data_IF_733139117100
#
_entry.id   IF_733139117100
#
_cell.length_a   1.000
_cell.length_b   1.000
_cell.length_c   1.000
_cell.angle_alpha   90.00
_cell.angle_beta   90.00
_cell.angle_gamma   90.00
#
_symmetry.space_group_name_H-M   'P 1'
#
loop_
_entity.id
_entity.type
_entity.pdbx_description
1 polymer ?
#
# COMPACT_ATOMS: atom_id res chain seq x y z
N UNK A 1 -16.60 4.02 -7.37
CA UNK A 1 -15.36 3.31 -6.51
C UNK A 1 -15.62 4.10 -4.78
N UNK A 2 -15.23 3.73 -4.05
CA UNK A 2 -14.83 4.10 -2.64
C UNK A 2 -13.79 3.80 -2.29
N UNK A 3 -12.73 4.52 -1.14
CA UNK A 3 -11.51 4.46 -0.85
C UNK A 3 -11.63 4.84 0.62
N UNK A 4 -11.32 3.81 1.54
CA UNK A 4 -11.33 4.08 3.22
C UNK A 4 -10.13 3.71 3.41
N UNK A 5 -9.39 4.38 4.30
CA UNK A 5 -8.10 3.87 4.77
C UNK A 5 -8.71 4.02 5.81
N UNK A 6 -8.01 2.28 6.61
CA UNK A 6 -7.78 1.66 7.83
C UNK A 6 -6.69 2.00 8.72
N UNK A 7 -5.60 2.06 8.48
CA UNK A 7 -4.30 2.42 8.94
C UNK A 7 -3.43 2.42 8.35
N UNK A 8 -2.39 2.44 8.70
CA UNK A 8 -1.00 2.53 7.41
C UNK A 8 -1.30 2.21 6.05
N UNK A 9 -0.89 1.29 5.18
CA UNK A 9 -1.39 0.80 3.99
C UNK A 9 -2.75 0.31 4.28
N UNK A 10 -3.28 -0.17 4.80
CA UNK A 10 -4.06 -0.84 5.23
C UNK A 10 -5.77 0.18 4.04
N UNK A 11 -6.02 -0.80 3.77
CA UNK A 11 -6.96 -0.04 2.66
C UNK A 11 -8.77 -0.73 1.94
N UNK A 12 -9.57 -0.56 2.86
CA UNK A 12 -10.50 -1.13 1.77
C UNK A 12 -10.94 -0.25 0.42
N UNK A 13 -11.26 -0.61 -0.22
CA UNK A 13 -11.67 -0.20 -1.55
C UNK A 13 -12.82 -1.17 -2.40
N UNK A 14 -13.89 -0.63 -2.15
CA UNK A 14 -15.33 -0.45 -3.16
C UNK A 14 -14.86 -0.33 -4.87
N UNK A 15 -15.03 -1.13 -5.50
CA UNK A 15 -14.53 -0.77 -6.93
C UNK A 15 -15.22 -1.65 -8.06
N UNK A 16 -16.10 -0.97 -8.61
CA UNK A 16 -16.57 -2.00 -9.60
C UNK A 16 -18.15 -2.96 -9.19
N UNK A 17 -18.37 -3.41 -7.96
CA UNK A 17 -19.44 -3.59 -7.17
C UNK A 17 -18.28 -4.75 -6.58
N UNK A 18 -17.23 -4.66 -6.20
CA UNK A 18 -16.09 -5.46 -5.68
C UNK A 18 -15.99 -4.85 -3.92
N UNK A 19 -15.76 -5.39 -2.97
CA UNK A 19 -14.53 -5.10 -1.92
C UNK A 19 -12.99 -5.90 -1.65
N UNK A 20 -12.17 -4.57 -1.90
CA UNK A 20 -11.02 -5.54 -2.19
C UNK A 20 -10.25 -4.71 -0.44
N UNK A 21 -9.75 -5.24 0.11
CA UNK A 21 -8.90 -5.67 1.58
C UNK A 21 -7.33 -5.70 1.03
N UNK A 22 -6.91 -4.26 0.49
CA UNK A 22 -5.62 -4.18 0.48
C UNK A 22 -4.63 -4.00 1.72
N UNK A 23 -3.40 -4.73 1.28
CA UNK A 23 -2.31 -4.98 2.56
C UNK A 23 -2.73 -5.01 4.40
N UNK A 24 -3.83 -6.41 4.58
CA UNK A 24 -3.99 -5.96 6.15
C UNK A 24 -3.13 -6.00 6.91
N UNK A 25 -2.80 -5.08 8.11
CA UNK A 25 -2.22 -4.98 8.80
C UNK A 25 -3.09 -4.71 10.09
N UNK A 26 -3.13 -6.04 10.98
CA UNK A 26 -4.12 -5.91 11.71
C UNK A 26 -3.96 -5.87 13.34
N UNK A 27 -2.89 -6.18 13.66
CA UNK A 27 -2.29 -6.17 15.04
C UNK A 27 -3.13 -4.70 15.73
N UNK A 28 -3.32 -5.43 17.12
CA UNK A 28 -3.70 -4.51 18.01
C UNK A 28 -2.78 -3.13 18.22
N UNK A 29 -2.30 -2.32 18.54
CA UNK A 29 -1.22 -1.20 19.13
C UNK A 29 -0.33 -1.70 19.62
N UNK A 30 0.96 -1.32 19.33
CA UNK A 30 2.10 -1.73 19.89
C UNK A 30 2.17 -3.72 19.99
N UNK A 31 1.96 -3.94 19.19
CA UNK A 31 1.80 -5.73 19.06
C UNK A 31 3.75 -6.31 19.17
N UNK A 32 3.88 -5.37 17.58
CA UNK A 32 5.29 -5.59 17.18
C UNK A 32 6.34 -4.78 17.40
N UNK A 33 7.23 -5.96 17.17
CA UNK A 33 8.68 -4.89 17.59
C UNK A 33 8.77 -4.00 16.92
N UNK A 34 9.70 -2.42 16.94
CA UNK A 34 10.42 -1.49 16.47
C UNK A 34 11.28 -2.25 15.13
N UNK A 35 11.16 -1.90 14.02
CA UNK A 35 12.61 -2.28 12.96
C UNK A 35 13.29 -1.47 13.36
N UNK A 36 14.67 -2.52 13.07
CA UNK A 36 15.79 -2.03 13.30
C UNK A 36 16.01 -0.63 12.75
N UNK A 37 16.82 -0.08 13.37
CA UNK A 37 17.32 1.24 12.37
C UNK A 37 16.24 2.76 12.89
N UNK A 38 15.32 2.38 12.74
CA UNK A 38 14.34 2.99 12.44
C UNK A 38 14.87 4.28 14.26
N UNK A 39 14.21 6.53 13.80
CA UNK A 39 14.44 7.00 15.03
C UNK A 39 13.62 7.31 16.02
N UNK A 40 12.61 6.35 16.36
CA UNK A 40 11.65 6.19 17.48
C UNK A 40 11.96 4.33 18.00
N UNK A 41 12.14 3.93 19.41
CA UNK A 41 11.73 2.91 20.46
C UNK A 41 10.36 2.68 20.20
N UNK A 42 9.53 2.79 19.47
CA UNK A 42 8.37 2.45 19.89
C UNK A 42 7.42 1.36 18.49
N UNK A 43 7.17 0.81 19.77
CA UNK A 43 6.45 -0.53 19.01
C UNK A 43 5.44 -0.27 18.31
N UNK A 44 5.32 -1.05 16.93
CA UNK A 44 4.83 -0.79 16.25
C UNK A 44 3.16 -1.95 16.53
N UNK A 45 1.75 -2.01 15.55
CA UNK A 45 1.71 -0.41 14.88
C UNK A 45 1.66 0.95 16.30
N UNK A 46 1.90 1.81 15.96
CA UNK A 46 1.53 3.27 16.85
C UNK A 46 0.09 3.77 17.12
N UNK A 47 -0.53 3.03 16.26
CA UNK A 47 -2.04 3.74 16.41
C UNK A 47 -2.83 2.48 16.56
N UNK A 48 -4.25 2.48 17.23
CA UNK A 48 -5.11 1.55 17.17
C UNK A 48 -5.79 1.45 15.53
N UNK A 49 -6.50 0.43 15.48
CA UNK A 49 -7.54 0.19 13.98
C UNK A 49 -8.67 1.34 14.70
N UNK A 50 -9.51 2.08 13.52
CA UNK A 50 -10.44 2.91 13.70
C UNK A 50 -11.69 2.23 13.71
N UNK A 51 -11.71 0.80 14.16
CA UNK A 51 -12.93 0.06 13.81
C UNK A 51 -12.80 -1.26 14.64
N UNK A 52 -13.37 -2.23 14.52
CA UNK A 52 -13.08 -3.61 14.70
C UNK A 52 -12.81 -4.42 13.74
N UNK A 53 -11.79 -5.45 14.05
CA UNK A 53 -11.47 -6.65 13.23
C UNK A 53 -12.69 -7.19 12.38
N UNK A 54 -13.89 -7.53 13.07
CA UNK A 54 -14.80 -7.84 12.12
C UNK A 54 -15.40 -6.74 11.31
N UNK A 55 -15.37 -5.49 11.76
CA UNK A 55 -15.97 -4.59 10.32
C UNK A 55 -14.79 -4.18 9.69
N UNK A 56 -13.66 -4.57 9.80
CA UNK A 56 -12.48 -4.66 8.40
C UNK A 56 -12.46 -5.42 7.68
N UNK A 57 -12.93 -6.62 8.03
CA UNK A 57 -13.00 -8.15 7.25
C UNK A 57 -14.40 -8.27 7.07
N UNK A 58 -15.26 -7.28 6.95
CA UNK A 58 -16.69 -7.83 6.53
C UNK A 58 -16.93 -7.89 4.85
N UNK A 59 -17.96 -8.46 4.28
CA UNK A 59 -18.02 -8.69 3.00
C UNK A 59 -16.95 -8.35 2.33
N UNK A 60 -15.37 -8.83 2.26
CA UNK A 60 -14.49 -8.88 1.43
C UNK A 60 -14.61 -10.20 -0.05
N UNK A 61 -14.20 -9.31 -0.76
CA UNK A 61 -14.78 -10.56 -1.90
C UNK A 61 -13.11 -10.55 -2.47
N UNK A 62 -11.98 -9.88 -2.05
CA UNK A 62 -10.64 -10.26 -2.17
C UNK A 62 -9.58 -9.51 -1.39
N UNK A 63 -8.59 -10.02 -0.74
CA UNK A 63 -7.77 -10.03 -0.41
C UNK A 63 -6.12 -9.02 -1.68
N UNK A 64 -5.74 -8.02 -1.62
CA UNK A 64 -4.77 -7.69 -2.17
C UNK A 64 -3.56 -7.63 -1.60
N UNK A 65 -2.42 -8.43 -1.84
CA UNK A 65 -1.28 -8.48 -0.75
C UNK A 65 -0.08 -8.11 -2.09
N UNK A 66 0.37 -7.02 -1.56
CA UNK A 66 1.35 -6.05 -2.22
C UNK A 66 2.63 -6.94 -1.94
N UNK A 67 3.11 -7.19 -1.06
CA UNK A 67 4.46 -8.22 0.02
C UNK A 67 4.49 -8.35 0.67
N UNK A 68 5.02 -9.08 1.84
CA UNK A 68 4.72 -9.70 3.00
C UNK A 68 5.67 -9.24 4.23
N UNK A 69 5.75 -8.30 3.97
CA UNK A 69 6.19 -7.08 5.75
C UNK A 69 4.95 -7.49 6.30
N UNK A 70 5.59 -7.26 7.49
CA UNK A 70 4.58 -7.26 8.57
C UNK A 70 3.36 -6.22 8.68
N UNK A 71 3.71 -5.05 7.95
CA UNK A 71 3.11 -3.95 8.06
C UNK A 71 1.89 -3.70 7.06
N UNK A 72 2.42 -4.77 6.69
CA UNK A 72 1.37 -4.97 5.01
C UNK A 72 0.65 -6.27 5.09
N UNK A 73 1.20 -7.67 5.64
CA UNK A 73 0.82 -8.81 6.36
C UNK A 73 0.86 -8.93 7.42
N UNK A 74 0.01 -9.29 8.38
CA UNK A 74 0.60 -9.47 9.88
C UNK A 74 -0.13 -10.83 10.23
N UNK A 75 0.51 -11.31 11.38
CA UNK A 75 -0.07 -12.64 11.83
C UNK A 75 -1.39 -12.54 12.14
N UNK A 76 -2.07 -11.25 12.73
CA UNK A 76 -3.63 -11.26 12.88
C UNK A 76 -4.53 -10.94 11.73
N UNK A 77 -3.93 -10.54 10.66
CA UNK A 77 -4.48 -11.05 9.26
C UNK A 77 -4.41 -12.20 8.80
N UNK A 78 -3.20 -13.08 9.30
CA UNK A 78 -3.36 -14.51 8.84
C UNK A 78 -4.44 -14.82 9.93
N UNK A 79 -4.58 -15.12 10.81
CA UNK A 79 -5.63 -15.54 11.81
C UNK A 79 -6.91 -15.36 11.23
N UNK A 80 -7.32 -13.95 11.15
CA UNK A 80 -8.82 -14.05 11.17
C UNK A 80 -9.15 -13.89 9.88
N UNK A 81 -8.55 -13.66 8.94
CA UNK A 81 -9.15 -13.81 7.44
C UNK A 81 -9.43 -15.06 7.14
N UNK A 82 -10.74 -15.34 6.85
CA UNK A 82 -11.42 -16.90 5.75
C UNK A 82 -10.29 -17.64 5.35
N UNK A 83 -9.92 -18.90 5.31
CA UNK A 83 -8.60 -19.10 4.82
C UNK A 83 -9.16 -19.75 3.14
N UNK A 84 -10.55 -19.90 3.02
CA UNK A 84 -11.18 -19.62 1.43
C UNK A 84 -11.22 -18.36 0.71
N UNK A 85 -11.07 -17.04 1.44
CA UNK A 85 -11.12 -16.17 0.86
C UNK A 85 -9.92 -15.89 -0.58
N UNK A 86 -10.37 -15.51 -1.25
CA UNK A 86 -9.95 -15.11 -2.77
C UNK A 86 -8.67 -13.84 -2.15
N UNK A 87 -7.18 -14.58 -2.36
CA UNK A 87 -5.78 -13.65 -2.04
C UNK A 87 -5.37 -13.71 -3.42
N UNK A 88 -5.19 -12.27 -3.48
CA UNK A 88 -4.19 -11.89 -5.24
C UNK A 88 -2.81 -11.76 -4.61
N UNK A 89 -1.83 -12.21 -4.84
CA UNK A 89 -0.59 -12.34 -4.69
C UNK A 89 0.24 -12.09 -5.63
N UNK A 90 0.91 -10.86 -5.70
CA UNK A 90 1.54 -10.04 -6.59
C UNK A 90 2.77 -10.83 -7.33
N UNK A 91 3.38 -11.87 -6.65
CA UNK A 91 4.13 -12.62 -6.98
C UNK A 91 4.02 -14.05 -6.85
N UNK A 92 4.64 -15.27 -6.96
CA UNK A 92 5.00 -16.29 -6.88
C UNK A 92 5.81 -16.75 -5.09
N UNK A 93 6.73 -16.10 -5.16
CA UNK A 93 7.06 -15.93 -3.91
C UNK A 93 6.08 -15.76 -2.58
N UNK A 94 5.37 -14.44 -2.59
CA UNK A 94 4.14 -14.31 -1.84
C UNK A 94 3.15 -15.03 -2.07
N UNK A 95 2.22 -15.73 -3.05
CA UNK A 95 1.48 -16.93 -2.98
C UNK A 95 2.35 -18.22 -2.38
N UNK A 96 3.35 -18.37 -2.28
CA UNK A 96 3.72 -20.10 -1.79
C UNK A 96 4.23 -19.60 -0.53
N UNK A 97 4.10 -18.58 0.13
CA UNK A 97 4.41 -18.49 1.73
C UNK A 97 2.54 -17.77 2.03
N UNK A 98 1.88 -17.47 1.28
CA UNK A 98 0.74 -17.23 2.15
C UNK A 98 -0.14 -18.51 1.59
N UNK A 99 0.09 -19.69 0.93
CA UNK A 99 0.01 -20.85 0.45
C UNK A 99 0.22 -21.86 1.93
N UNK A 100 1.05 -21.10 2.44
CA UNK A 100 1.78 -21.99 3.46
C UNK A 100 0.99 -21.82 4.88
N UNK A 101 0.62 -20.59 4.78
CA UNK A 101 -0.58 -20.43 6.05
C UNK A 101 -1.52 -20.51 5.72
N UNK A 102 -1.66 -21.71 5.11
CA UNK A 102 -3.17 -22.70 4.90
C UNK A 102 -4.00 -21.66 4.73
N UNK A 103 -3.83 -20.63 3.88
CA UNK A 103 -4.92 -20.22 2.47
C UNK A 103 -5.18 -20.94 1.12
N UNK A 104 -6.33 -21.11 0.92
CA UNK A 104 -6.63 -22.17 -0.12
C UNK A 104 -6.81 -21.84 -1.10
N UNK A 105 -7.13 -20.48 -1.32
CA UNK A 105 -7.51 -19.71 -2.82
C UNK A 105 -6.58 -18.79 -3.18
N UNK A 106 -5.35 -19.29 -3.25
CA UNK A 106 -4.03 -17.46 -3.43
C UNK A 106 -4.12 -18.08 -5.14
N UNK A 107 -4.01 -16.56 -5.66
CA UNK A 107 -4.31 -16.39 -7.32
C UNK A 107 -2.84 -15.46 -7.31
N UNK A 108 -2.26 -15.82 -7.95
CA UNK A 108 -0.99 -14.90 -8.69
C UNK A 108 -1.53 -14.10 -9.67
N UNK A 109 -1.30 -13.06 -9.63
CA UNK A 109 -1.99 -11.77 -10.15
C UNK A 109 -1.13 -10.92 -11.14
N UNK A 110 -0.73 -10.97 -11.58
CA UNK A 110 0.52 -9.93 -12.11
C UNK A 110 -0.37 -9.61 -13.68
N UNK A 111 -1.43 -9.74 -14.57
CA UNK A 111 -2.46 -9.13 -15.38
C UNK A 111 -3.35 -9.99 -15.13
N UNK A 112 -4.70 -8.66 -15.62
CA UNK A 112 -5.78 -9.37 -15.88
C UNK A 112 -7.39 -9.48 -15.25
N UNK A 113 -8.43 -10.56 -15.48
CA UNK A 113 -9.26 -9.72 -15.04
C UNK A 113 -9.88 -10.74 -13.68
N UNK A 114 -10.23 -10.07 -12.76
CA UNK A 114 -10.51 -10.24 -11.69
C UNK A 114 -12.37 -10.11 -11.61
N UNK A 115 -13.54 -10.81 -11.76
CA UNK A 115 -15.00 -10.56 -11.90
C UNK A 115 -15.16 -9.54 -12.69
N UNK A 116 -14.34 -9.34 -13.85
CA UNK A 116 -14.57 -8.17 -14.90
C UNK A 116 -13.38 -7.06 -14.77
N UNK A 117 -12.87 -6.58 -13.10
CA UNK A 117 -11.75 -5.44 -13.41
C UNK A 117 -10.85 -6.01 -13.69
N UNK A 118 -9.99 -5.34 -15.12
CA UNK A 118 -8.91 -5.74 -15.29
C UNK A 118 -7.94 -4.75 -14.00
N UNK A 119 -6.85 -5.96 -13.64
CA UNK A 119 -5.50 -5.91 -12.63
C UNK A 119 -4.57 -5.82 -13.43
N UNK A 120 -3.99 -4.47 -13.04
CA UNK A 120 -2.01 -4.86 -14.16
C UNK A 120 -0.71 -4.48 -12.92
N UNK A 121 0.32 -5.54 -12.47
CA UNK A 121 0.82 -5.31 -11.28
C UNK A 121 1.62 -4.65 -12.53
N UNK A 122 2.44 -3.71 -11.01
CA UNK A 122 3.21 -2.61 -11.70
C UNK A 122 4.08 -3.22 -10.56
N UNK A 123 5.40 -2.90 -11.25
CA UNK A 123 7.36 -2.79 -10.26
C UNK A 123 7.09 -1.55 -9.25
N UNK A 124 7.56 -2.42 -7.79
CA UNK A 124 7.76 -1.08 -7.28
C UNK A 124 9.37 -1.24 -6.76
N UNK A 125 10.31 -0.02 -6.14
CA UNK A 125 11.60 -0.34 -5.32
C UNK A 125 11.52 0.53 -4.35
N UNK A 126 11.83 -0.51 -3.02
CA UNK A 126 11.25 0.04 -1.80
C UNK A 126 12.69 0.62 -1.06
N UNK A 127 12.74 1.60 -1.75
CA UNK A 127 14.31 2.46 -1.15
C UNK A 127 15.09 2.55 -1.92
N UNK A 128 15.81 3.51 -1.81
CA UNK A 128 17.31 3.85 -2.80
C UNK A 128 18.81 2.47 -2.77
N UNK A 129 19.57 2.38 -2.97
CA UNK A 129 21.06 1.62 -2.83
C UNK A 129 20.93 0.62 -2.62
N UNK A 130 21.40 0.31 -1.25
CA UNK A 130 21.38 -1.07 -0.66
C UNK A 130 20.42 -1.52 0.44
N UNK A 131 19.22 -0.15 0.36
CA UNK A 131 18.36 -0.76 1.15
C UNK A 131 17.49 -1.42 0.16
N UNK A 132 17.22 -0.99 -0.94
CA UNK A 132 16.39 -1.29 -1.80
C UNK A 132 16.44 -2.56 -2.16
N UNK A 133 18.06 -3.18 -2.13
CA UNK A 133 18.07 -4.54 -2.56
C UNK A 133 17.77 -5.20 -1.23
N UNK A 134 17.96 -4.71 0.13
CA UNK A 134 17.80 -5.54 1.60
C UNK A 134 15.96 -5.86 1.43
N UNK A 135 15.56 -4.74 1.09
CA UNK A 135 13.94 -4.66 1.23
C UNK A 135 13.33 -5.16 0.24
N UNK A 136 14.15 -5.96 -0.96
CA UNK A 136 13.25 -6.89 -1.60
C UNK A 136 12.52 -6.56 -2.66
N UNK A 137 11.67 -7.67 -3.10
CA UNK A 137 10.48 -7.30 -4.69
C UNK A 137 8.90 -6.63 -3.48
N UNK A 138 8.66 -5.92 -4.31
CA UNK A 138 7.80 -5.19 -3.47
C UNK A 138 6.44 -4.65 -5.05
N UNK A 139 5.59 -4.28 -4.94
CA UNK A 139 4.54 -4.69 -6.43
C UNK A 139 3.38 -3.54 -5.98
N UNK A 140 2.91 -2.63 -6.61
CA UNK A 140 1.68 -1.90 -6.55
C UNK A 140 0.64 -2.73 -7.60
N UNK A 141 -0.43 -2.04 -7.86
CA UNK A 141 -1.55 -2.50 -8.75
C UNK A 141 -2.13 -1.26 -9.51
N UNK A 142 -2.52 -1.38 -10.88
CA UNK A 142 -3.84 -0.30 -11.32
C UNK A 142 -4.80 -1.38 -11.69
N UNK A 143 -6.11 -0.55 -11.22
CA UNK A 143 -7.27 -1.10 -11.40
C UNK A 143 -7.95 -0.43 -12.56
N UNK A 144 -9.04 -1.42 -13.35
CA UNK A 144 -9.13 -0.64 -14.50
C UNK A 144 -10.98 -1.37 -14.43
N UNK A 145 -11.94 -0.51 -14.81
CA UNK A 145 -13.26 -1.18 -15.34
C UNK A 145 -14.21 0.17 -16.23
N UNK A 146 -14.93 -0.45 -16.74
CA UNK A 146 -15.38 0.89 -18.01
C UNK A 146 -16.43 1.50 -16.94
N UNK A 147 -16.81 1.33 -15.83
CA UNK A 147 -18.16 2.07 -15.37
C UNK A 147 -17.11 2.82 -13.94
N UNK A 148 -15.89 3.10 -13.75
CA UNK A 148 -14.90 3.31 -12.70
C UNK A 148 -14.00 3.95 -13.40
N UNK A 149 -13.40 5.19 -12.42
CA UNK A 149 -12.41 5.85 -12.45
C UNK A 149 -11.15 4.62 -12.39
N UNK A 150 -10.00 4.91 -13.25
CA UNK A 150 -8.70 4.25 -13.11
C UNK A 150 -8.06 4.61 -11.80
N UNK A 151 -7.68 3.19 -11.09
CA UNK A 151 -7.04 3.43 -9.57
C UNK A 151 -5.43 2.74 -10.06
N UNK A 152 -4.80 3.70 -9.49
CA UNK A 152 -3.38 3.17 -9.25
C UNK A 152 -3.02 3.19 -7.53
N UNK A 153 -2.52 2.24 -7.16
CA UNK A 153 -1.96 1.93 -6.06
C UNK A 153 -0.57 1.26 -6.17
N UNK A 154 0.21 1.96 -5.43
CA UNK A 154 2.09 1.95 -5.96
C UNK A 154 2.71 1.07 -5.01
N UNK A 155 1.67 0.80 -3.57
CA UNK A 155 2.70 0.18 -2.84
C UNK A 155 3.80 0.91 -2.25
N UNK A 156 4.51 -0.32 -1.41
CA UNK A 156 6.44 0.35 -1.10
C UNK A 156 6.73 0.88 -2.33
N UNK A 157 6.80 1.90 -2.62
CA UNK A 157 8.25 2.38 -3.87
C UNK A 157 8.56 3.77 -2.97
N UNK A 158 9.52 4.20 -3.56
CA UNK A 158 10.05 5.69 -4.27
C UNK A 158 9.08 5.98 -5.35
N UNK A 159 10.06 7.26 -5.55
CA UNK A 159 9.53 7.90 -7.30
C UNK A 159 10.84 7.07 -7.74
N UNK A 160 10.68 6.75 -8.87
CA UNK A 160 11.86 6.50 -9.92
C UNK A 160 11.26 6.25 -11.49
N UNK A 161 11.81 6.25 -12.24
CA UNK A 161 11.86 6.28 -13.58
C UNK A 161 10.58 5.06 -13.90
N UNK A 162 10.41 4.01 -13.31
CA UNK A 162 9.49 3.25 -13.95
C UNK A 162 7.88 3.70 -13.16
N UNK A 163 7.84 4.25 -11.75
CA UNK A 163 6.62 5.18 -11.68
C UNK A 163 6.41 6.08 -12.51
N UNK A 164 7.59 6.88 -13.01
CA UNK A 164 7.09 7.97 -13.87
C UNK A 164 6.52 7.22 -15.40
N UNK A 165 6.76 5.95 -16.03
CA UNK A 165 6.84 5.45 -16.69
C UNK A 165 4.84 4.82 -16.73
N UNK A 166 4.85 4.20 -15.19
CA UNK A 166 3.50 3.89 -15.12
C UNK A 166 2.39 4.73 -15.06
N UNK A 167 3.17 5.99 -14.65
CA UNK A 167 1.72 7.39 -14.78
C UNK A 167 1.67 7.98 -15.85
N UNK A 168 2.97 7.39 -17.08
CA UNK A 168 2.39 8.33 -18.22
C UNK A 168 2.10 7.29 -19.16
N UNK A 169 1.96 5.74 -18.61
CA UNK A 169 1.31 4.96 -19.81
C UNK A 169 0.13 4.94 -19.45
N UNK A 170 0.08 4.66 -18.28
CA UNK A 170 -1.40 4.32 -17.56
C UNK A 170 -2.10 5.51 -17.20
N UNK A 171 -1.96 6.68 -16.41
CA UNK A 171 -2.61 7.68 -16.54
C UNK A 171 -3.74 7.38 -16.07
N UNK A 172 -3.54 7.11 -14.65
CA UNK A 172 -4.72 6.89 -14.26
C UNK A 172 -5.18 8.01 -13.35
N UNK A 173 -6.91 7.89 -13.25
CA UNK A 173 -7.22 8.48 -13.42
C UNK A 173 -7.49 9.75 -11.23
N UNK A 174 -6.98 8.18 -10.49
CA UNK A 174 -6.36 8.34 -9.01
C UNK A 174 -5.51 7.50 -8.62
N UNK A 175 -4.07 8.00 -7.59
CA UNK A 175 -3.05 7.30 -7.46
C UNK A 175 -3.48 7.34 -5.83
N UNK A 176 -3.07 5.97 -5.60
CA UNK A 176 -2.84 5.88 -3.24
C UNK A 176 -1.18 5.91 -3.63
N UNK A 177 -0.51 6.12 -2.54
CA UNK A 177 0.79 6.41 -2.52
C UNK A 177 1.32 6.57 -1.34
N UNK A 178 2.43 5.69 -0.85
CA UNK A 178 2.40 5.11 0.63
C UNK A 178 3.64 6.52 0.48
N UNK A 179 3.10 7.40 1.14
CA UNK A 179 3.92 8.77 1.17
C UNK A 179 4.64 9.21 2.79
N UNK A 180 4.68 8.44 3.70
CA UNK A 180 4.97 8.67 4.91
C UNK A 180 6.55 9.14 5.08
N UNK A 181 7.20 8.82 4.18
CA UNK A 181 8.75 9.03 3.91
C UNK A 181 9.52 8.00 5.28
N UNK A 182 9.15 7.20 4.77
CA UNK A 182 9.91 5.93 5.91
C UNK A 182 11.19 5.67 5.92
N UNK A 183 11.73 6.35 6.87
CA UNK A 183 13.30 6.17 6.84
C UNK A 183 13.75 5.66 7.94
N UNK A 184 14.96 4.76 7.97
CA UNK A 184 16.36 4.78 9.24
C UNK A 184 16.80 5.67 9.06
N UNK A 185 17.98 5.61 10.39
CA UNK A 185 18.41 6.55 10.86
C UNK A 185 19.54 6.73 9.63
N UNK A 186 19.76 5.90 8.72
CA UNK A 186 20.40 6.13 7.28
C UNK A 186 20.07 5.50 6.63
N UNK A 187 20.50 6.14 5.19
CA UNK A 187 20.23 5.32 3.86
C UNK A 187 18.83 6.42 3.42
N UNK A 188 18.04 7.45 3.67
CA UNK A 188 17.33 7.32 3.53
C UNK A 188 15.96 7.47 2.89
N UNK A 189 14.82 7.60 2.44
CA UNK A 189 13.14 7.13 2.35
C UNK A 189 13.58 5.72 1.39
N UNK A 190 12.86 4.97 2.27
CA UNK A 190 12.09 3.91 1.17
C UNK A 190 10.86 3.77 1.22
N UNK A 191 10.07 4.49 1.12
CA UNK A 191 8.79 4.84 0.36
C UNK A 191 8.74 6.31 0.16
N UNK A 192 7.52 6.78 -0.73
CA UNK A 192 7.24 8.09 -0.94
C UNK A 192 7.54 9.03 0.07
N UNK A 193 8.51 10.69 -0.17
CA UNK A 193 8.27 11.59 0.66
C UNK A 193 7.24 12.90 -0.13
N UNK A 194 7.56 13.94 0.42
CA UNK A 194 6.72 14.99 -0.23
C UNK A 194 7.44 15.50 -1.56
N UNK A 195 8.73 14.83 -1.74
CA UNK A 195 9.72 15.30 -2.79
C UNK A 195 8.96 14.80 -3.98
N UNK A 196 8.56 13.46 -3.93
CA UNK A 196 8.62 11.80 -4.81
C UNK A 196 7.07 12.51 -4.76
N UNK A 197 6.03 12.84 -3.76
CA UNK A 197 4.92 12.92 -4.42
C UNK A 197 4.65 14.32 -5.44
N UNK A 198 5.05 15.19 -5.00
CA UNK A 198 5.25 16.20 -6.20
C UNK A 198 6.31 16.17 -7.45
N UNK A 199 6.81 15.09 -7.46
CA UNK A 199 7.26 14.73 -8.65
C UNK A 199 6.00 13.66 -9.75
N UNK A 200 5.74 12.79 -8.90
CA UNK A 200 4.15 12.11 -9.27
C UNK A 200 3.30 12.99 -9.79
N UNK A 201 3.13 14.42 -9.05
CA UNK A 201 1.45 15.75 -9.70
C UNK A 201 2.51 16.24 -10.59
N UNK A 202 3.43 16.67 -10.16
CA UNK A 202 4.20 16.82 -12.24
C UNK A 202 4.35 16.03 -13.48
N UNK A 203 4.23 14.92 -12.98
CA UNK A 203 4.14 13.61 -13.93
C UNK A 203 2.75 13.62 -14.34
N UNK A 204 1.80 13.90 -13.99
CA UNK A 204 0.32 13.33 -14.21
C UNK A 204 -0.46 14.27 -13.36
N UNK A 205 -0.73 16.01 -13.24
CA UNK A 205 -1.13 16.89 -12.64
C UNK A 205 -2.62 16.34 -12.64
N UNK A 206 -3.13 15.94 -13.42
CA UNK A 206 -4.68 15.21 -13.83
C UNK A 206 -5.40 14.98 -12.63
N UNK A 207 -4.15 13.87 -12.04
CA UNK A 207 -4.59 12.67 -11.08
C UNK A 207 -4.78 13.25 -9.44
N UNK A 208 -6.03 12.99 -9.00
CA UNK A 208 -6.20 12.86 -7.77
C UNK A 208 -4.88 11.87 -6.80
N UNK A 209 -4.42 12.40 -6.24
CA UNK A 209 -3.34 11.86 -4.94
C UNK A 209 -3.95 11.24 -3.45
N UNK A 210 -4.10 10.00 -3.32
CA UNK A 210 -4.37 9.76 -2.08
C UNK A 210 -2.89 9.38 -0.86
N UNK A 211 -3.14 9.98 -0.32
CA UNK A 211 -1.68 9.77 0.32
C UNK A 211 -2.01 8.82 1.74
N UNK A 212 -1.10 8.19 1.73
CA UNK A 212 -1.22 6.68 3.36
C UNK A 212 0.11 6.15 3.20
N UNK A 213 0.29 5.00 4.73
CA UNK A 213 1.33 4.65 5.06
C UNK A 213 2.15 5.75 5.67
N UNK A 214 0.88 6.53 6.42
CA UNK A 214 1.71 7.58 7.47
C UNK A 214 1.30 7.52 9.22
N UNK A 215 1.87 7.56 10.00
CA UNK A 215 1.30 7.66 11.37
C UNK A 215 1.39 6.66 11.87
N UNK A 216 1.33 5.39 11.68
CA UNK A 216 0.99 3.89 12.34
C UNK A 216 2.02 2.87 12.57
N UNK A 217 3.58 3.08 11.69
CA UNK A 217 4.80 2.73 12.33
C UNK A 217 5.71 3.77 12.12
N UNK A 218 6.81 3.38 13.38
CA UNK A 218 7.72 4.17 14.05
C UNK A 218 8.98 4.09 13.42
N UNK A 219 8.80 3.90 11.69
CA UNK A 219 9.53 4.39 10.46
C UNK A 219 9.49 5.90 9.70
N UNK A 220 7.69 5.71 9.94
CA UNK A 220 7.03 6.96 9.41
C UNK A 220 7.90 8.58 9.85
N UNK A 221 7.97 9.37 9.06
CA UNK A 221 8.56 10.84 9.02
C UNK A 221 7.35 11.87 8.79
N UNK A 222 7.07 12.00 7.29
CA UNK A 222 6.17 12.49 7.32
C UNK A 222 4.61 12.24 8.12
N UNK A 223 4.42 13.41 8.54
CA UNK A 223 2.87 13.67 9.28
C UNK A 223 2.16 13.98 8.54
N UNK A 224 1.07 13.41 8.84
CA UNK A 224 -0.21 14.32 8.29
C UNK A 224 -0.17 15.99 8.28
N UNK A 225 0.31 16.41 9.17
CA UNK A 225 0.27 18.13 9.67
C UNK A 225 1.45 18.57 8.96
N UNK A 226 2.52 18.26 8.47
CA UNK A 226 3.69 18.26 7.68
C UNK A 226 3.04 18.23 6.26
N UNK A 227 2.76 17.32 5.95
CA UNK A 227 2.23 17.26 4.56
C UNK A 227 1.12 18.45 4.36
N UNK A 228 0.10 18.49 4.81
CA UNK A 228 -0.76 19.84 4.61
C UNK A 228 -0.26 20.94 4.78
N UNK A 229 0.93 21.22 5.58
CA UNK A 229 1.47 22.48 4.93
C UNK A 229 2.48 22.47 3.99
N UNK A 230 3.23 21.60 3.18
CA UNK A 230 3.54 21.57 2.26
C UNK A 230 2.89 21.49 1.21
N UNK A 231 1.70 20.80 1.11
CA UNK A 231 0.73 20.74 -0.04
C UNK A 231 0.45 22.54 -0.19
N UNK A 232 0.43 23.39 1.26
CA UNK A 232 -0.05 24.91 0.98
C UNK A 232 0.83 25.46 0.71
N UNK A 233 2.44 25.33 0.59
CA UNK A 233 3.53 25.89 0.41
C UNK A 233 3.63 25.62 -0.72
N UNK A 234 3.49 24.68 -1.45
CA UNK A 234 3.71 24.22 -3.24
C UNK A 234 2.79 24.41 -3.89
N UNK A 235 1.50 25.44 -2.92
CA UNK A 235 0.50 25.71 -3.40
C UNK A 235 -0.46 24.05 -4.82
N UNK A 236 -0.61 23.62 -3.66
CA UNK A 236 -1.15 21.95 -4.72
C UNK A 236 -2.74 22.66 -3.83
N UNK A 237 -3.59 22.01 -4.24
CA UNK A 237 -5.22 21.62 -3.81
C UNK A 237 -5.33 20.21 -3.22
N UNK A 238 -5.28 20.45 -1.80
CA UNK A 238 -6.47 19.44 -0.78
C UNK A 238 -7.83 19.11 -1.45
#
# INVERSE_FOLDING_TARGET
>A
MKIQLIRNATLIVDYADKRFLIDPFLGEKHRYPTFEGAHSDELNPTVELPMSIEEVIEDIDAVVVTHTHYDHWDEVAIEVLPKNLPILALSESIATEIREQSFTDVRITTGGAFEGIDITRTTGRHGHGEIAVKAGEVWGIVLRHRDESSLYIAGDTVYYEEVENILTTEKPDIMVLNAGGNQYLEGGPFVMDMDDLFSCHQTLPTAKIVSVHMEAINTAKLSRTELKQDIAEKQLTD
#
